data_IF_000653862144
#
_entry.id   IF_000653862144
#
_cell.length_a   1.000
_cell.length_b   1.000
_cell.length_c   1.000
_cell.angle_alpha   90.00
_cell.angle_beta   90.00
_cell.angle_gamma   90.00
#
_symmetry.space_group_name_H-M   'P 1'
#
loop_
_entity.id
_entity.type
_entity.pdbx_description
1 polymer ?
#
# COMPACT_ATOMS: atom_id res chain seq x y z
N UNK A 1 -18.84 2.52 -0.88
CA UNK A 1 -16.94 1.92 -1.04
C UNK A 1 -16.49 2.49 -2.28
N UNK A 2 -15.27 3.11 -2.54
CA UNK A 2 -14.84 3.55 -3.70
C UNK A 2 -13.76 2.47 -4.22
N UNK A 3 -13.73 2.46 -5.53
CA UNK A 3 -12.72 1.35 -5.97
C UNK A 3 -12.38 2.38 -7.30
N UNK A 4 -10.83 1.77 -7.61
CA UNK A 4 -9.93 2.39 -8.64
C UNK A 4 -9.53 1.16 -9.17
N UNK A 5 -9.20 1.05 -10.49
CA UNK A 5 -8.82 0.47 -11.47
C UNK A 5 -7.90 1.31 -12.66
N UNK A 6 -6.74 -0.05 -12.76
CA UNK A 6 -5.25 0.50 -13.31
C UNK A 6 -5.41 -1.12 -14.31
N UNK A 7 -5.53 -0.15 -16.05
CA UNK A 7 -5.88 -0.97 -16.82
C UNK A 7 -4.01 -1.36 -17.26
N UNK A 8 -3.77 -1.93 -17.86
CA UNK A 8 -2.31 -1.95 -18.79
C UNK A 8 -1.90 -0.59 -19.39
N UNK A 9 -1.09 -0.82 -19.13
CA UNK A 9 -0.40 0.54 -19.91
C UNK A 9 1.33 0.39 -19.93
N UNK A 10 1.88 -0.65 -20.46
CA UNK A 10 3.37 -0.90 -20.00
C UNK A 10 4.23 -0.10 -19.28
N UNK A 11 3.80 0.24 -18.22
CA UNK A 11 4.49 1.22 -17.30
C UNK A 11 3.80 1.38 -15.79
N UNK A 12 5.10 1.49 -15.18
CA UNK A 12 4.47 1.28 -13.61
C UNK A 12 3.86 2.81 -13.49
N UNK A 13 2.64 2.37 -12.20
CA UNK A 13 1.48 2.91 -11.75
C UNK A 13 1.33 2.89 -10.74
N UNK A 14 0.68 4.62 -10.23
CA UNK A 14 0.56 4.73 -8.70
C UNK A 14 -0.73 5.06 -8.20
N UNK A 15 -0.78 4.60 -6.71
CA UNK A 15 -1.83 4.45 -5.92
C UNK A 15 -1.22 5.64 -4.62
N UNK A 16 -2.26 6.47 -4.63
CA UNK A 16 -1.83 7.13 -3.22
C UNK A 16 -3.09 6.54 -2.01
N UNK A 17 -2.23 6.39 -1.09
CA UNK A 17 -3.64 5.87 -0.37
C UNK A 17 -4.04 6.87 0.50
N UNK A 18 -5.51 7.38 0.69
CA UNK A 18 -6.39 8.53 1.34
C UNK A 18 -6.08 8.59 2.75
N UNK A 19 -5.83 9.38 2.97
CA UNK A 19 -5.60 10.07 4.71
C UNK A 19 -6.83 9.33 5.25
N UNK A 20 -6.08 8.42 6.74
CA UNK A 20 -7.16 7.59 7.14
C UNK A 20 -7.75 6.45 7.12
N UNK A 21 -7.12 5.83 5.40
CA UNK A 21 -7.31 4.58 4.89
C UNK A 21 -6.34 3.62 5.12
N UNK A 22 -6.68 2.88 6.56
CA UNK A 22 -5.45 1.54 6.95
C UNK A 22 -5.41 0.18 6.02
N UNK A 23 -6.53 -0.11 5.48
CA UNK A 23 -6.77 -1.26 5.18
C UNK A 23 -7.97 -0.97 3.52
N UNK A 24 -7.45 -1.77 2.29
CA UNK A 24 -7.92 -2.00 0.81
C UNK A 24 -8.42 -3.78 0.91
N UNK A 25 -9.53 -3.74 -0.36
CA UNK A 25 -9.25 -5.02 -0.97
C UNK A 25 -8.96 -4.67 -2.28
N UNK A 26 -8.85 -5.67 -2.65
CA UNK A 26 -8.04 -5.61 -4.21
C UNK A 26 -8.26 -7.05 -4.92
N UNK A 27 -8.60 -6.82 -6.44
CA UNK A 27 -8.51 -7.71 -7.01
C UNK A 27 -7.04 -7.50 -7.73
N UNK A 28 -6.04 -8.53 -8.76
CA UNK A 28 -4.86 -8.55 -8.65
C UNK A 28 -4.85 -9.76 -10.06
N UNK A 29 -4.94 -9.66 -11.20
CA UNK A 29 -5.39 -10.17 -12.37
C UNK A 29 -4.16 -10.27 -13.38
N UNK A 30 -3.17 -11.66 -13.03
CA UNK A 30 -2.15 -11.91 -14.44
C UNK A 30 -2.34 -11.84 -15.80
N UNK A 31 -1.63 -11.71 -16.91
CA UNK A 31 -1.95 -11.63 -17.90
C UNK A 31 -2.10 -13.03 -18.54
N UNK A 32 -2.52 -12.91 -19.68
CA UNK A 32 -2.71 -14.34 -20.28
C UNK A 32 -1.43 -14.58 -21.75
N UNK A 33 -0.54 -15.69 -21.86
CA UNK A 33 0.63 -15.91 -22.60
C UNK A 33 -0.21 -15.64 -24.27
N UNK A 34 0.89 -15.57 -25.18
CA UNK A 34 0.70 -15.85 -26.48
C UNK A 34 0.22 -17.16 -27.45
N UNK A 35 -0.70 -17.08 -28.03
CA UNK A 35 -1.08 -18.32 -28.69
C UNK A 35 -0.56 -18.09 -29.90
N UNK A 36 -0.05 -19.16 -30.44
CA UNK A 36 0.99 -19.72 -31.64
C UNK A 36 0.99 -21.25 -31.33
N UNK A 37 0.06 -21.83 -32.53
CA UNK A 37 -0.24 -23.50 -32.68
C UNK A 37 -1.16 -23.47 -31.44
N UNK A 38 -0.62 -23.83 -30.65
CA UNK A 38 -1.23 -24.29 -29.29
C UNK A 38 -1.91 -22.74 -28.54
N UNK A 39 -2.61 -22.94 -27.50
CA UNK A 39 -3.46 -21.90 -26.59
C UNK A 39 -2.61 -21.32 -25.68
N UNK A 40 -2.09 -20.18 -25.15
CA UNK A 40 -1.37 -19.23 -24.34
C UNK A 40 -2.51 -19.69 -22.60
N UNK A 41 -1.46 -19.75 -21.89
CA UNK A 41 -1.74 -20.02 -20.57
C UNK A 41 -2.38 -18.49 -20.25
N UNK A 42 -3.61 -19.13 -19.01
CA UNK A 42 -4.25 -17.88 -18.52
C UNK A 42 -3.18 -17.65 -17.08
N UNK A 43 -3.46 -16.28 -17.04
CA UNK A 43 -2.65 -15.97 -15.69
C UNK A 43 -4.30 -15.59 -14.72
N UNK A 44 -3.47 -16.05 -13.73
CA UNK A 44 -4.38 -15.98 -12.04
C UNK A 44 -5.18 -14.75 -11.77
N UNK A 45 -6.76 -14.54 -11.32
CA UNK A 45 -7.06 -13.73 -10.66
C UNK A 45 -7.24 -13.96 -9.23
N UNK A 46 -6.19 -13.09 -8.10
CA UNK A 46 -6.49 -13.30 -7.04
C UNK A 46 -7.86 -11.84 -6.55
N UNK A 47 -8.30 -12.48 -5.61
CA UNK A 47 -9.31 -11.82 -5.08
C UNK A 47 -8.94 -11.76 -3.29
N UNK A 48 -8.74 -10.32 -3.04
CA UNK A 48 -8.04 -10.17 -1.49
C UNK A 48 -8.93 -8.98 -0.99
N UNK A 49 -8.99 -9.55 0.91
CA UNK A 49 -10.07 -8.82 1.15
C UNK A 49 -8.87 -8.03 2.55
N UNK A 50 -9.12 -6.97 2.92
CA UNK A 50 -8.48 -6.49 4.33
C UNK A 50 -7.19 -6.12 4.31
N UNK A 51 -6.59 -6.08 3.35
CA UNK A 51 -4.99 -5.76 2.71
C UNK A 51 -4.58 -4.82 3.39
N UNK A 52 -3.41 -5.06 5.12
CA UNK A 52 -3.11 -3.62 5.41
C UNK A 52 -2.49 -2.68 4.58
N UNK A 53 -2.55 -1.63 4.64
CA UNK A 53 -1.49 -0.34 3.89
C UNK A 53 -0.99 0.52 4.59
N UNK A 54 -0.50 1.47 4.88
CA UNK A 54 -0.05 2.66 5.49
C UNK A 54 -0.20 3.40 4.65
N UNK A 55 -0.14 4.78 5.15
CA UNK A 55 -0.56 6.00 3.97
C UNK A 55 1.05 6.09 3.19
N UNK A 56 0.77 7.17 1.97
CA UNK A 56 2.08 6.65 1.44
C UNK A 56 1.75 5.96 -0.26
N UNK A 57 2.60 5.97 -1.35
CA UNK A 57 2.40 5.40 -2.83
C UNK A 57 2.60 4.03 -2.30
N UNK A 58 1.84 3.19 -2.78
CA UNK A 58 2.08 1.75 -3.99
C UNK A 58 2.12 1.91 -5.38
N UNK A 59 2.98 1.43 -5.22
CA UNK A 59 2.93 0.96 -6.78
C UNK A 59 2.15 -0.18 -7.38
N UNK A 60 1.93 0.14 -8.42
CA UNK A 60 0.98 -0.92 -9.63
C UNK A 60 1.51 -1.37 -10.81
N UNK A 61 1.72 -2.34 -10.92
CA UNK A 61 2.45 -2.95 -12.24
C UNK A 61 1.22 -3.96 -12.72
N UNK A 62 1.02 -3.13 -14.16
CA UNK A 62 -0.34 -4.72 -14.73
C UNK A 62 0.27 -5.00 -15.31
N UNK A 63 0.26 -6.75 -15.69
CA UNK A 63 0.97 -7.17 -16.29
C UNK A 63 0.34 -6.87 -17.95
N UNK A 64 0.88 -7.30 -19.00
CA UNK A 64 0.97 -7.26 -20.77
C UNK A 64 0.90 -8.78 -20.86
N UNK A 65 -0.11 -8.80 -21.86
CA UNK A 65 -0.49 -10.21 -22.56
C UNK A 65 1.21 -10.63 -23.50
N UNK A 66 1.32 -11.93 -23.16
CA UNK A 66 2.56 -12.47 -24.18
C UNK A 66 2.12 -12.37 -25.89
N UNK A 67 3.06 -11.71 -26.51
CA UNK A 67 2.59 -11.59 -27.75
C UNK A 67 2.55 -12.83 -28.93
N UNK A 68 1.63 -12.75 -29.77
CA UNK A 68 1.96 -13.95 -30.96
C UNK A 68 2.85 -13.62 -32.05
N UNK A 69 3.83 -14.66 -31.84
CA UNK A 69 4.66 -14.35 -32.93
C UNK A 69 4.57 -15.41 -34.03
N UNK A 70 5.37 -15.34 -35.41
CA UNK A 70 5.36 -16.56 -36.13
C UNK A 70 5.64 -18.11 -35.28
N UNK A 71 6.78 -17.95 -34.76
CA UNK A 71 6.84 -18.97 -33.63
C UNK A 71 6.14 -19.42 -32.52
N UNK A 72 6.62 -19.92 -31.47
CA UNK A 72 6.31 -20.16 -30.07
C UNK A 72 5.54 -19.16 -29.71
N UNK A 73 4.70 -18.64 -28.72
CA UNK A 73 4.19 -17.74 -27.98
C UNK A 73 4.98 -17.29 -27.41
N UNK A 74 4.82 -15.89 -26.33
CA UNK A 74 5.71 -15.49 -25.49
C UNK A 74 4.64 -15.45 -24.28
N UNK A 75 4.99 -15.67 -22.89
CA UNK A 75 4.78 -15.59 -21.60
C UNK A 75 4.26 -14.56 -21.81
N UNK A 76 2.88 -14.00 -20.46
CA UNK A 76 2.26 -13.66 -19.96
C UNK A 76 2.66 -12.89 -18.94
N UNK A 77 2.63 -11.61 -18.94
CA UNK A 77 3.44 -11.31 -17.19
C UNK A 77 2.43 -10.95 -16.33
N UNK A 78 3.03 -11.07 -14.96
CA UNK A 78 2.47 -10.88 -13.49
C UNK A 78 1.79 -9.24 -13.63
N UNK A 79 1.10 -9.32 -12.49
CA UNK A 79 0.44 -8.45 -12.19
C UNK A 79 1.01 -7.55 -10.91
N UNK A 80 1.62 -6.69 -10.50
CA UNK A 80 2.02 -6.33 -8.75
C UNK A 80 1.10 -5.27 -8.23
N UNK A 81 1.23 -5.31 -6.95
CA UNK A 81 1.05 -4.09 -5.78
C UNK A 81 1.72 -4.30 -5.01
N UNK A 82 2.67 -3.29 -4.69
CA UNK A 82 3.71 -3.08 -3.67
C UNK A 82 4.25 -1.59 -3.31
N UNK A 83 4.64 -1.53 -2.66
CA UNK A 83 5.28 -0.15 -1.87
C UNK A 83 6.99 -0.44 -2.37
N UNK A 84 7.50 -1.90 -1.92
CA UNK A 84 8.95 -1.80 -3.16
C UNK A 84 9.17 -3.07 -3.55
N UNK A 85 9.31 -3.12 -4.88
CA UNK A 85 10.31 -4.18 -5.12
C UNK A 85 10.86 -5.39 -4.39
N UNK A 86 10.59 -5.38 -3.51
CA UNK A 86 11.10 -6.71 -2.49
C UNK A 86 10.25 -7.54 -2.03
N UNK A 87 10.67 -8.67 -1.51
CA UNK A 87 9.68 -9.56 -0.55
C UNK A 87 9.09 -8.64 0.53
N UNK A 88 9.68 -7.99 1.21
CA UNK A 88 8.96 -7.11 2.77
C UNK A 88 8.32 -6.35 1.84
N UNK A 89 8.12 -4.96 0.52
CA UNK A 89 7.53 -4.71 -0.02
C UNK A 89 6.39 -4.90 -0.85
N UNK A 90 6.21 -6.35 -0.98
CA UNK A 90 5.15 -6.73 -1.93
C UNK A 90 3.65 -7.03 -0.88
N UNK A 91 2.87 -6.54 -1.47
CA UNK A 91 1.16 -6.72 -1.44
C UNK A 91 0.74 -7.79 -1.74
N UNK A 92 1.00 -7.78 -2.62
CA UNK A 92 0.08 -8.76 -4.11
C UNK A 92 0.77 -9.20 -5.44
N UNK A 93 1.13 -10.33 -5.65
CA UNK A 93 1.44 -10.90 -7.28
C UNK A 93 0.47 -11.88 -7.91
N UNK A 94 -0.50 -11.56 -8.78
CA UNK A 94 -0.24 -12.27 -9.68
C UNK A 94 0.34 -12.72 -10.72
N UNK A 95 0.65 -14.52 -11.09
CA UNK A 95 1.23 -15.22 -12.00
C UNK A 95 0.54 -14.52 -13.39
N UNK A 96 1.31 -14.82 -14.55
CA UNK A 96 0.98 -14.80 -15.86
C UNK A 96 1.02 -16.02 -16.51
N UNK A 97 0.39 -16.32 -17.30
CA UNK A 97 0.56 -17.75 -18.37
C UNK A 97 1.38 -17.53 -18.82
N UNK A 98 1.92 -19.00 -19.15
CA UNK A 98 2.64 -19.55 -19.95
C UNK A 98 2.89 -19.55 -21.85
N UNK A 99 3.53 -19.08 -22.87
CA UNK A 99 3.31 -19.33 -24.07
C UNK A 99 2.42 -19.92 -24.51
N UNK A 100 2.32 -20.34 -25.75
CA UNK A 100 1.64 -21.49 -26.58
C UNK A 100 3.15 -21.97 -27.32
N UNK A 101 3.29 -23.20 -27.40
CA UNK A 101 3.98 -23.64 -28.66
C UNK A 101 3.64 -24.19 -30.34
N UNK A 102 4.35 -24.69 -30.82
CA UNK A 102 3.99 -24.36 -32.33
C UNK A 102 3.50 -25.78 -33.21
N UNK A 103 3.24 -26.59 -32.23
CA UNK A 103 2.94 -28.00 -32.71
C UNK A 103 0.81 -28.09 -32.11
N UNK A 104 -0.14 -29.17 -32.54
CA UNK A 104 -1.31 -29.29 -32.89
C UNK A 104 -1.45 -30.13 -31.80
N UNK A 105 -0.88 -30.71 -30.41
CA UNK A 105 -1.11 -31.60 -29.34
C UNK A 105 -1.43 -30.77 -28.21
N UNK A 106 -1.58 -31.56 -27.37
CA UNK A 106 -2.00 -31.38 -25.56
C UNK A 106 -1.04 -30.52 -25.29
N UNK A 107 0.35 -31.43 -25.38
CA UNK A 107 1.47 -30.74 -24.70
C UNK A 107 2.11 -29.17 -24.99
N UNK A 108 0.77 -28.54 -26.10
CA UNK A 108 1.54 -27.49 -26.84
C UNK A 108 1.36 -26.00 -25.88
N UNK A 109 -0.29 -26.14 -25.42
CA UNK A 109 -0.81 -25.05 -24.36
C UNK A 109 0.13 -24.46 -23.49
N UNK A 110 0.23 -23.25 -23.31
CA UNK A 110 0.76 -22.52 -21.96
C UNK A 110 -0.35 -23.07 -21.01
N UNK A 111 0.62 -22.76 -20.26
CA UNK A 111 0.43 -23.68 -18.59
C UNK A 111 -0.19 -22.08 -17.98
N UNK A 112 -1.20 -22.44 -17.24
CA UNK A 112 -1.80 -21.36 -16.26
C UNK A 112 -0.69 -20.97 -15.61
N UNK A 113 -0.93 -19.87 -14.64
CA UNK A 113 -0.24 -19.43 -14.19
C UNK A 113 -0.50 -20.02 -12.35
N UNK A 114 0.80 -20.75 -11.48
CA UNK A 114 0.20 -21.12 -10.10
C UNK A 114 -0.30 -20.00 -8.82
N UNK A 115 -1.61 -20.58 -8.55
CA UNK A 115 -2.35 -19.90 -7.49
C UNK A 115 -1.15 -19.46 -6.18
N UNK A 116 -0.10 -20.38 -5.86
CA UNK A 116 0.93 -20.59 -5.30
C UNK A 116 2.28 -19.64 -5.43
N UNK A 117 3.51 -19.66 -5.18
CA UNK A 117 4.69 -18.84 -4.78
C UNK A 117 5.61 -19.55 -6.02
N UNK A 118 5.52 -20.76 -6.22
CA UNK A 118 6.06 -21.25 -6.83
C UNK A 118 5.73 -21.27 -8.21
N UNK A 119 6.69 -20.90 -9.48
CA UNK A 119 6.22 -21.12 -10.86
C UNK A 119 6.22 -22.74 -11.08
N UNK A 120 5.35 -22.16 -12.32
CA UNK A 120 5.10 -23.91 -13.24
C UNK A 120 6.43 -23.96 -13.88
N UNK A 121 6.67 -24.93 -13.64
CA UNK A 121 7.66 -26.13 -14.68
C UNK A 121 7.41 -26.50 -15.75
N UNK A 122 7.52 -26.21 -17.06
CA UNK A 122 7.06 -27.19 -18.22
C UNK A 122 8.35 -28.48 -18.20
N UNK A 123 7.68 -28.94 -19.80
CA UNK A 123 8.22 -30.38 -20.34
C UNK A 123 10.02 -29.21 -20.96
N UNK A 124 10.40 -28.06 -20.47
CA UNK A 124 11.82 -27.78 -20.63
C UNK A 124 12.27 -27.26 -20.06
N UNK A 125 11.91 -26.09 -19.08
CA UNK A 125 12.42 -25.22 -17.88
C UNK A 125 11.74 -25.62 -16.61
N UNK A 126 12.49 -25.33 -15.58
CA UNK A 126 12.22 -25.39 -14.29
C UNK A 126 11.28 -24.14 -13.66
N UNK A 127 10.42 -23.89 -13.20
CA UNK A 127 9.80 -22.99 -12.68
C UNK A 127 10.59 -22.34 -11.38
N UNK A 128 10.71 -21.06 -10.87
CA UNK A 128 11.28 -20.45 -10.20
C UNK A 128 10.62 -20.47 -9.28
N UNK A 129 11.65 -20.63 -7.57
CA UNK A 129 11.25 -20.35 -6.73
C UNK A 129 11.84 -19.06 -5.92
N UNK A 130 11.05 -19.13 -4.58
CA UNK A 130 11.03 -17.61 -3.76
C UNK A 130 11.33 -16.44 -4.00
N UNK A 131 10.67 -15.66 -5.20
CA UNK A 131 10.97 -14.70 -6.31
C UNK A 131 11.97 -14.80 -7.15
N UNK A 132 12.56 -16.15 -8.16
CA UNK A 132 13.38 -16.22 -8.52
C UNK A 132 12.42 -16.51 -10.09
N UNK A 133 13.70 -15.86 -11.13
CA UNK A 133 12.74 -16.28 -12.82
C UNK A 133 12.91 -17.69 -12.83
N UNK A 134 11.74 -18.14 -13.69
CA UNK A 134 12.23 -19.82 -14.26
C UNK A 134 13.33 -19.79 -15.34
N UNK A 135 13.69 -21.34 -15.26
CA UNK A 135 14.72 -21.64 -16.35
C UNK A 135 14.66 -21.35 -17.78
N UNK A 136 14.89 -21.28 -18.52
CA UNK A 136 14.90 -21.68 -19.81
C UNK A 136 14.70 -22.92 -20.37
N UNK A 137 13.95 -23.39 -21.78
CA UNK A 137 14.19 -25.12 -21.80
C UNK A 137 14.91 -25.74 -22.07
N UNK A 138 15.84 -25.30 -21.95
CA UNK A 138 17.33 -26.20 -22.45
C UNK A 138 18.71 -25.52 -23.05
N UNK A 139 19.42 -24.86 -22.32
CA UNK A 139 20.43 -24.23 -22.72
C UNK A 139 20.88 -23.45 -24.18
N UNK A 140 21.91 -23.76 -24.75
CA UNK A 140 22.20 -22.89 -26.75
C UNK A 140 20.83 -22.87 -27.48
N UNK A 141 20.56 -24.10 -26.68
CA UNK A 141 19.39 -24.39 -28.53
C UNK A 141 19.06 -23.70 -29.05
N UNK A 142 18.53 -23.60 -30.48
CA UNK A 142 17.55 -22.57 -30.77
C UNK A 142 16.73 -22.58 -30.77
N UNK A 143 15.93 -23.88 -30.49
CA UNK A 143 13.87 -23.98 -30.28
C UNK A 143 13.59 -24.27 -28.91
N UNK A 144 14.20 -23.36 -27.98
CA UNK A 144 13.08 -23.45 -26.73
C UNK A 144 13.12 -21.98 -26.19
N UNK A 145 12.19 -22.19 -25.45
CA UNK A 145 12.00 -21.07 -25.43
C UNK A 145 12.18 -19.87 -23.72
N UNK A 146 12.48 -19.11 -23.41
CA UNK A 146 13.15 -18.92 -22.51
C UNK A 146 12.23 -18.23 -21.31
N UNK A 147 12.72 -18.39 -19.73
CA UNK A 147 11.72 -18.68 -18.92
C UNK A 147 11.22 -16.95 -18.51
N UNK A 148 10.47 -17.21 -17.14
CA UNK A 148 9.69 -15.92 -16.99
C UNK A 148 10.44 -14.92 -15.78
N UNK A 149 10.22 -13.92 -15.55
CA UNK A 149 10.96 -13.33 -14.46
C UNK A 149 10.33 -13.04 -13.29
N UNK A 150 10.77 -13.41 -12.12
CA UNK A 150 9.95 -13.26 -10.93
C UNK A 150 10.06 -11.84 -10.09
N UNK A 151 10.35 -11.78 -8.90
CA UNK A 151 10.19 -10.30 -8.00
C UNK A 151 11.39 -10.02 -8.18
N UNK A 152 12.47 -10.63 -7.69
CA UNK A 152 13.84 -10.45 -7.67
C UNK A 152 14.91 -11.43 -9.44
N UNK A 153 14.13 -12.49 -9.50
CA UNK A 153 15.35 -13.09 -10.59
C UNK A 153 14.72 -12.85 -12.29
N UNK A 154 15.68 -12.76 -12.71
CA UNK A 154 14.79 -12.09 -14.36
C UNK A 154 15.25 -13.89 -14.69
N UNK A 155 14.53 -14.41 -15.90
CA UNK A 155 14.08 -15.35 -16.51
C UNK A 155 15.35 -16.27 -17.31
N UNK A 156 15.71 -17.33 -17.61
CA UNK A 156 16.61 -17.71 -18.14
C UNK A 156 16.30 -17.56 -19.48
N UNK A 157 17.44 -17.19 -20.49
CA UNK A 157 17.65 -17.18 -22.21
C UNK A 157 17.56 -18.40 -22.55
N UNK A 158 17.22 -18.38 -23.95
CA UNK A 158 17.65 -19.30 -24.67
C UNK A 158 18.52 -19.04 -25.91
N UNK A 159 18.48 -19.65 -26.89
CA UNK A 159 19.87 -19.31 -28.00
C UNK A 159 18.74 -18.12 -28.98
N UNK A 160 17.72 -17.95 -28.92
CA UNK A 160 16.94 -17.03 -30.08
C UNK A 160 15.83 -15.75 -29.01
N UNK A 161 15.92 -15.62 -28.07
CA UNK A 161 14.95 -14.98 -27.18
C UNK A 161 15.39 -14.77 -25.62
N UNK A 162 15.14 -13.84 -24.85
CA UNK A 162 15.17 -13.77 -23.56
C UNK A 162 14.25 -13.92 -22.77
N UNK A 163 15.02 -14.18 -21.56
CA UNK A 163 14.43 -14.19 -20.26
C UNK A 163 13.59 -12.93 -19.45
N UNK A 164 12.54 -12.76 -19.33
CA UNK A 164 11.64 -11.67 -18.40
C UNK A 164 12.64 -11.12 -17.72
N UNK A 165 12.66 -10.10 -17.58
CA UNK A 165 13.38 -9.49 -16.58
C UNK A 165 12.70 -9.67 -15.19
N UNK A 166 13.21 -9.13 -13.91
CA UNK A 166 12.82 -9.37 -13.12
C UNK A 166 11.82 -7.70 -12.21
N UNK A 167 10.64 -7.97 -11.22
CA UNK A 167 10.31 -6.74 -11.50
C UNK A 167 11.12 -5.67 -10.46
N UNK A 168 11.92 -6.68 -9.71
CA UNK A 168 12.81 -4.97 -9.28
C UNK A 168 13.98 -4.52 -10.34
N UNK A 169 13.80 -5.05 -11.21
CA UNK A 169 14.45 -4.21 -12.62
C UNK A 169 13.91 -3.43 -13.86
N UNK A 170 12.55 -3.45 -13.12
CA UNK A 170 11.71 -2.91 -14.28
C UNK A 170 10.50 -3.92 -14.63
N UNK A 171 10.57 -5.01 -15.01
CA UNK A 171 9.31 -6.07 -15.06
C UNK A 171 9.49 -6.04 -16.65
N UNK A 172 10.07 -5.72 -17.76
CA UNK A 172 10.06 -5.61 -19.16
C UNK A 172 10.18 -7.41 -19.20
N UNK A 173 9.17 -7.21 -20.24
CA UNK A 173 9.00 -9.17 -21.24
C UNK A 173 10.54 -9.16 -21.74
N UNK A 174 10.56 -10.65 -22.32
CA UNK A 174 11.40 -11.00 -23.04
C UNK A 174 11.53 -10.65 -24.67
N UNK A 175 12.59 -10.41 -24.93
CA UNK A 175 12.36 -10.20 -26.58
C UNK A 175 12.54 -11.89 -26.87
N UNK A 176 12.48 -11.70 -28.81
CA UNK A 176 12.47 -13.32 -29.34
C UNK A 176 12.69 -12.84 -30.97
N UNK A 177 13.55 -13.65 -31.62
CA UNK A 177 13.76 -12.63 -32.81
C UNK A 177 13.25 -14.07 -33.82
N UNK A 178 12.59 -14.89 -33.14
CA UNK A 178 11.94 -15.91 -33.85
C UNK A 178 10.39 -16.12 -33.41
N UNK A 179 9.63 -15.83 -32.52
CA UNK A 179 8.50 -16.31 -31.34
C UNK A 179 8.23 -15.08 -31.30
N UNK A 180 7.01 -14.91 -29.78
CA UNK A 180 6.48 -13.64 -29.50
C UNK A 180 7.27 -13.13 -28.37
N UNK A 181 7.40 -12.10 -28.30
CA UNK A 181 7.54 -11.13 -26.93
C UNK A 181 7.22 -11.83 -26.42
N UNK A 182 7.53 -11.54 -24.59
CA UNK A 182 7.07 -11.25 -23.85
C UNK A 182 6.44 -10.60 -22.98
N UNK A 183 5.17 -11.08 -22.35
CA UNK A 183 4.61 -9.36 -21.60
C UNK A 183 5.19 -8.68 -20.87
N UNK A 184 5.23 -7.43 -20.57
CA UNK A 184 5.68 -6.87 -19.33
C UNK A 184 4.97 -7.20 -17.80
N UNK A 185 5.50 -7.12 -16.88
CA UNK A 185 5.31 -8.04 -15.72
C UNK A 185 6.28 -9.54 -16.01
N UNK A 186 7.46 -8.99 -16.44
CA UNK A 186 8.26 -10.84 -16.51
C UNK A 186 8.28 -11.77 -17.46
N UNK A 187 7.28 -11.44 -18.68
CA UNK A 187 7.02 -12.49 -19.57
C UNK A 187 8.12 -13.05 -20.13
N UNK A 188 8.60 -14.33 -20.12
CA UNK A 188 9.60 -14.87 -21.45
C UNK A 188 9.37 -14.78 -22.67
N UNK A 189 10.65 -14.58 -23.61
CA UNK A 189 10.23 -14.45 -24.92
C UNK A 189 10.26 -15.96 -25.50
N UNK A 190 8.65 -16.46 -26.54
CA UNK A 190 9.19 -17.46 -27.13
C UNK A 190 9.61 -17.84 -28.21
N UNK A 191 10.36 -19.04 -28.71
CA UNK A 191 11.46 -19.45 -29.86
C UNK A 191 10.33 -19.51 -30.83
N UNK A 192 11.42 -20.46 -32.00
CA UNK A 192 10.77 -20.68 -33.10
C UNK A 192 9.34 -21.97 -32.72
N UNK A 193 9.31 -22.43 -31.95
CA UNK A 193 9.15 -23.98 -31.36
C UNK A 193 8.42 -23.82 -29.94
N UNK A 194 9.02 -23.38 -28.98
CA UNK A 194 8.55 -23.43 -27.67
C UNK A 194 8.15 -21.96 -26.93
N UNK A 195 7.13 -22.02 -26.65
CA UNK A 195 6.70 -20.96 -25.78
C UNK A 195 7.36 -20.75 -24.29
N UNK A 196 7.16 -19.11 -24.48
CA UNK A 196 8.37 -18.40 -23.00
C UNK A 196 7.76 -18.86 -21.79
N UNK A 197 8.02 -18.92 -21.23
CA UNK A 197 7.59 -18.65 -19.29
C UNK A 197 6.85 -17.36 -18.82
N UNK A 198 5.75 -17.70 -17.81
CA UNK A 198 5.13 -16.72 -17.38
C UNK A 198 6.04 -15.72 -16.52
N UNK A 199 5.23 -14.55 -16.45
CA UNK A 199 6.03 -14.03 -15.63
C UNK A 199 5.00 -13.77 -13.98
N UNK A 200 5.55 -13.22 -12.77
CA UNK A 200 5.02 -13.60 -11.80
C UNK A 200 5.97 -13.15 -10.14
N UNK A 201 5.84 -13.76 -9.27
CA UNK A 201 6.21 -13.79 -8.02
C UNK A 201 7.43 -14.41 -8.63
N UNK A 202 7.18 -15.77 -8.53
CA UNK A 202 8.44 -16.31 -9.36
C UNK A 202 8.11 -16.54 -10.75
N UNK A 203 8.92 -16.78 -11.66
CA UNK A 203 9.03 -16.86 -13.13
C UNK A 203 8.47 -18.38 -13.71
N UNK A 204 7.53 -18.39 -14.55
CA UNK A 204 7.15 -20.14 -15.07
C UNK A 204 8.79 -20.53 -16.02
N UNK A 205 8.69 -21.44 -16.15
CA UNK A 205 9.79 -22.30 -16.89
C UNK A 205 9.11 -21.85 -18.50
N UNK A 206 10.58 -21.66 -19.07
CA UNK A 206 10.71 -21.62 -20.69
C UNK A 206 10.42 -22.86 -21.55
N UNK A 207 9.73 -23.28 -22.15
CA UNK A 207 9.28 -24.66 -22.60
C UNK A 207 10.58 -25.30 -23.81
N UNK A 208 10.17 -26.48 -23.93
CA UNK A 208 10.96 -27.36 -24.80
C UNK A 208 10.10 -27.52 -26.24
N UNK A 209 11.21 -27.65 -26.97
CA UNK A 209 11.06 -27.41 -28.83
C UNK A 209 9.26 -28.38 -28.64
N UNK A 210 8.91 -27.01 -29.70
CA UNK A 210 7.53 -27.88 -29.81
C UNK A 210 5.97 -27.46 -28.14
N UNK A 211 6.59 -27.12 -27.14
CA UNK A 211 5.98 -27.32 -25.83
C UNK A 211 5.85 -26.16 -25.27
N UNK A 212 4.17 -25.77 -25.16
CA UNK A 212 3.90 -24.30 -24.25
C UNK A 212 4.71 -24.13 -23.09
N UNK A 213 4.85 -22.71 -22.81
CA UNK A 213 5.26 -22.67 -21.63
C UNK A 213 5.08 -22.92 -19.99
N UNK A 214 5.59 -22.81 -18.98
CA UNK A 214 5.12 -22.45 -17.74
C UNK A 214 4.67 -21.60 -17.36
N UNK A 215 3.44 -21.21 -16.71
CA UNK A 215 2.99 -19.87 -15.87
C UNK A 215 3.92 -19.39 -14.60
N UNK A 216 3.78 -18.64 -14.60
CA UNK A 216 4.31 -17.50 -13.15
C UNK A 216 3.57 -17.59 -12.00
N UNK A 217 4.15 -17.95 -10.59
CA UNK A 217 3.90 -18.26 -9.28
C UNK A 217 3.47 -16.92 -9.16
N UNK A 218 2.55 -17.30 -7.54
CA UNK A 218 1.32 -15.99 -7.07
C UNK A 218 1.85 -15.66 -5.63
N UNK A 219 1.72 -14.24 -5.16
CA UNK A 219 2.09 -13.93 -3.54
C UNK A 219 0.80 -13.32 -3.27
N UNK A 220 0.62 -13.13 -1.97
CA UNK A 220 -0.13 -12.26 -1.31
C UNK A 220 -0.25 -12.23 -0.18
N UNK A 221 -0.08 -10.99 0.73
CA UNK A 221 0.38 -11.38 2.08
C UNK A 221 -0.69 -11.19 2.77
N UNK A 222 -1.67 -11.85 2.20
CA UNK A 222 -3.04 -12.09 3.01
C UNK A 222 -3.46 -13.17 2.23
N UNK A 223 -4.47 -14.59 2.74
CA UNK A 223 -5.03 -15.37 1.97
C UNK A 223 -6.28 -15.02 1.09
N UNK A 224 -6.05 -15.81 -0.10
CA UNK A 224 -7.25 -14.71 -0.94
C UNK A 224 -8.62 -15.30 -0.79
N UNK A 225 -9.65 -14.83 -0.90
CA UNK A 225 -10.82 -15.00 -1.02
C UNK A 225 -11.51 -16.05 -2.02
N UNK A 226 -11.08 -15.70 -2.82
CA UNK A 226 -11.15 -16.40 -3.93
C UNK A 226 -9.86 -16.53 -4.95
N UNK A 227 -9.91 -17.50 -6.05
CA UNK A 227 -8.42 -17.61 -6.90
C UNK A 227 -9.03 -17.87 -8.42
N UNK A 228 -9.25 -17.13 -9.67
CA UNK A 228 -9.97 -17.69 -10.70
C UNK A 228 -8.89 -17.70 -11.91
N UNK A 229 -8.91 -18.27 -12.82
CA UNK A 229 -8.22 -18.18 -13.98
C UNK A 229 -8.98 -17.82 -15.55
N UNK A 230 -9.96 -16.85 -15.36
CA UNK A 230 -11.03 -16.32 -16.52
C UNK A 230 -10.33 -15.43 -17.06
N UNK A 231 -9.47 -14.68 -16.54
CA UNK A 231 -8.32 -13.82 -17.09
C UNK A 231 -8.05 -14.07 -18.75
N UNK A 232 -8.29 -13.00 -19.64
CA UNK A 232 -7.80 -12.71 -21.19
C UNK A 232 -7.14 -12.06 -21.32
N UNK A 233 -6.00 -12.12 -22.22
CA UNK A 233 -5.21 -10.61 -22.66
C UNK A 233 -4.41 -10.26 -21.65
N UNK A 234 -4.27 -8.89 -21.44
CA UNK A 234 -3.88 -7.92 -20.57
C UNK A 234 -4.25 -8.13 -18.84
N UNK A 235 -3.38 -8.13 -18.62
CA UNK A 235 -3.83 -8.32 -16.22
C UNK A 235 -4.34 -6.59 -16.11
N UNK A 236 -5.51 -7.07 -14.71
CA UNK A 236 -5.92 -5.54 -14.42
C UNK A 236 -5.66 -5.78 -13.23
N UNK A 237 -5.69 -4.60 -12.62
CA UNK A 237 -5.80 -4.49 -11.15
C UNK A 237 -6.66 -3.46 -10.31
N UNK A 238 -7.58 -3.92 -9.09
CA UNK A 238 -8.56 -3.09 -8.70
C UNK A 238 -7.88 -2.98 -7.43
N UNK A 239 -8.23 -1.89 -7.05
CA UNK A 239 -8.27 -1.19 -5.69
C UNK A 239 -9.49 -0.38 -4.97
N UNK A 240 -10.37 -0.77 -3.62
CA UNK A 240 -11.41 -0.78 -3.15
C UNK A 240 -11.07 -0.44 -2.06
N UNK A 241 -11.90 0.68 -1.52
CA UNK A 241 -11.36 1.22 -0.23
C UNK A 241 -12.61 1.83 0.78
N UNK A 242 -13.02 2.25 1.39
CA UNK A 242 -13.88 2.95 2.50
C UNK A 242 -13.50 4.44 2.59
N UNK A 243 -14.26 5.22 1.34
CA UNK A 243 -14.16 6.72 1.71
C UNK A 243 -13.96 7.23 2.50
N UNK A 244 -12.30 7.83 2.86
CA UNK A 244 -12.56 9.24 4.21
C UNK A 244 -13.35 10.24 4.10
N UNK A 245 -13.83 10.79 5.15
CA UNK A 245 -15.03 12.09 5.25
C UNK A 245 -14.41 13.28 6.42
N UNK A 246 -14.57 14.61 5.82
CA UNK A 246 -14.14 15.55 6.51
C UNK A 246 -15.27 16.20 7.61
N UNK A 247 -14.55 16.17 8.85
CA UNK A 247 -15.73 16.52 10.04
C UNK A 247 -14.83 18.12 10.40
N UNK A 248 -15.39 19.03 9.49
CA UNK A 248 -15.39 20.28 10.60
C UNK A 248 -16.18 21.06 11.55
N UNK A 249 -15.06 21.76 12.38
CA UNK A 249 -15.46 22.41 13.94
C UNK A 249 -15.80 23.75 13.79
N UNK A 250 -16.92 24.13 13.47
CA UNK A 250 -17.22 25.86 13.77
C UNK A 250 -17.74 25.92 14.86
N UNK A 251 -16.62 26.70 15.85
CA UNK A 251 -16.76 26.63 17.18
C UNK A 251 -17.23 28.62 17.42
N UNK A 252 -18.20 28.74 16.27
CA UNK A 252 -19.03 30.19 16.47
C UNK A 252 -18.85 31.08 17.32
N UNK A 253 -17.67 31.27 17.31
CA UNK A 253 -17.06 32.26 18.10
C UNK A 253 -16.12 31.91 19.44
N UNK A 254 -16.31 30.57 19.44
CA UNK A 254 -14.90 30.23 20.36
C UNK A 254 -13.39 29.74 19.87
N UNK A 255 -12.91 29.15 20.66
CA UNK A 255 -11.77 28.88 20.26
C UNK A 255 -11.51 27.93 19.27
N UNK A 256 -10.50 28.21 17.89
CA UNK A 256 -10.57 27.33 17.25
C UNK A 256 -10.24 25.63 17.11
N UNK A 257 -10.97 24.72 16.68
CA UNK A 257 -10.32 23.32 16.53
C UNK A 257 -10.35 22.55 15.34
N UNK A 258 -9.54 21.82 15.27
CA UNK A 258 -8.88 21.15 14.07
C UNK A 258 -10.09 20.64 14.10
N UNK A 259 -9.76 20.52 12.12
CA UNK A 259 -10.91 19.46 11.49
C UNK A 259 -10.10 17.65 11.28
N UNK A 260 -10.97 16.93 11.48
CA UNK A 260 -10.67 15.52 11.48
C UNK A 260 -10.61 14.76 10.07
N UNK A 261 -10.03 13.66 9.65
CA UNK A 261 -9.99 12.73 8.76
C UNK A 261 -10.90 11.14 9.48
N UNK A 262 -11.95 10.99 9.06
CA UNK A 262 -12.37 9.70 9.18
C UNK A 262 -13.50 8.98 8.32
N UNK A 263 -13.20 7.68 8.35
CA UNK A 263 -13.37 6.77 7.57
C UNK A 263 -14.82 7.07 7.42
N UNK A 264 -15.75 6.67 6.38
CA UNK A 264 -17.30 6.69 6.42
C UNK A 264 -17.84 5.37 6.98
N UNK A 265 -18.73 6.14 7.69
CA UNK A 265 -19.22 5.00 8.71
C UNK A 265 -18.80 5.15 9.99
N UNK A 266 -17.91 5.55 10.12
CA UNK A 266 -16.83 5.92 11.34
C UNK A 266 -17.57 6.84 12.22
N UNK A 267 -17.08 6.30 13.89
CA UNK A 267 -17.55 7.75 14.87
C UNK A 267 -16.35 9.07 14.29
N UNK A 268 -16.39 10.71 14.89
CA UNK A 268 -15.64 11.63 14.69
C UNK A 268 -14.71 11.39 16.44
N UNK A 269 -13.93 11.49 16.51
CA UNK A 269 -13.15 11.63 18.21
C UNK A 269 -13.41 13.23 18.56
N UNK A 270 -14.48 13.30 20.09
CA UNK A 270 -14.61 14.25 20.33
C UNK A 270 -13.33 15.31 20.62
N UNK A 271 -13.33 16.83 20.11
CA UNK A 271 -12.30 17.31 20.31
C UNK A 271 -12.22 18.23 21.75
N UNK A 272 -11.21 18.80 22.22
CA UNK A 272 -11.56 19.48 23.21
C UNK A 272 -12.28 20.34 23.58
N UNK A 273 -12.85 20.73 24.58
CA UNK A 273 -13.94 22.20 24.74
C UNK A 273 -13.46 23.22 24.54
N UNK A 274 -14.41 24.02 23.43
CA UNK A 274 -13.89 25.14 22.74
C UNK A 274 -14.05 26.31 23.94
N UNK A 275 -13.37 27.27 23.99
CA UNK A 275 -13.85 28.38 24.94
C UNK A 275 -14.11 29.60 24.48
N UNK A 276 -14.89 30.25 25.44
CA UNK A 276 -15.80 31.63 24.79
C UNK A 276 -16.04 32.43 25.84
N UNK A 277 -15.28 33.47 25.80
CA UNK A 277 -15.94 34.58 26.98
C UNK A 277 -16.85 35.05 27.26
N UNK A 278 -17.65 34.65 28.52
CA UNK A 278 -18.69 35.50 29.17
C UNK A 278 -19.95 34.16 28.36
N UNK A 279 -19.44 33.21 27.97
CA UNK A 279 -20.22 32.11 27.49
C UNK A 279 -19.66 30.40 28.20
N UNK A 280 -20.77 29.42 28.43
CA UNK A 280 -20.47 28.12 28.85
C UNK A 280 -20.90 27.17 27.44
N UNK A 281 -20.02 26.53 27.10
CA UNK A 281 -20.01 25.20 26.31
C UNK A 281 -20.82 24.43 25.99
N UNK A 282 -21.97 24.27 25.50
CA UNK A 282 -23.11 23.03 25.97
C UNK A 282 -22.82 22.16 24.81
N UNK A 283 -21.97 22.30 23.77
CA UNK A 283 -21.78 21.19 23.15
C UNK A 283 -21.79 21.59 21.35
N UNK A 284 -21.60 20.04 21.05
CA UNK A 284 -21.47 20.40 18.94
C UNK A 284 -22.54 19.69 18.93
N UNK A 285 -23.58 20.21 17.60
CA UNK A 285 -24.47 20.42 16.86
C UNK A 285 -24.44 20.08 15.93
N UNK A 286 -25.66 19.92 14.97
CA UNK A 286 -25.48 19.34 13.22
C UNK A 286 -26.42 20.74 12.65
N UNK A 287 -26.17 21.59 13.08
CA UNK A 287 -27.12 23.16 12.74
C UNK A 287 -26.30 24.61 13.52
N UNK A 288 -25.80 25.43 13.06
CA UNK A 288 -25.64 26.86 13.50
C UNK A 288 -26.35 27.30 14.75
N UNK A 289 -27.54 27.03 14.58
CA UNK A 289 -28.76 26.98 15.57
C UNK A 289 -29.41 25.59 15.07
N UNK A 290 -30.12 25.39 16.72
CA UNK A 290 -31.16 24.43 16.96
C UNK A 290 -30.09 23.50 16.15
N UNK A 291 -30.96 22.24 16.16
CA UNK A 291 -30.34 21.15 15.11
C UNK A 291 -30.63 20.00 16.18
N UNK A 292 -29.65 18.65 16.12
CA UNK A 292 -29.38 17.61 17.00
C UNK A 292 -28.19 18.03 17.67
N UNK A 293 -27.64 17.48 18.66
CA UNK A 293 -26.74 17.36 19.45
C UNK A 293 -25.99 16.34 19.10
N UNK A 294 -24.76 16.69 18.44
CA UNK A 294 -24.17 15.24 18.04
C UNK A 294 -23.43 14.48 19.28
N UNK A 295 -23.65 13.23 19.50
CA UNK A 295 -22.94 12.02 20.02
C UNK A 295 -21.83 11.43 19.55
N UNK A 296 -20.49 11.83 20.00
CA UNK A 296 -19.16 10.96 19.87
C UNK A 296 -19.37 9.85 19.88
N UNK A 297 -20.05 9.24 20.60
CA UNK A 297 -19.64 7.59 20.60
C UNK A 297 -20.76 6.93 20.13
N UNK A 298 -21.61 7.06 19.59
CA UNK A 298 -22.73 6.61 18.75
C UNK A 298 -23.15 7.16 17.06
N UNK A 299 -22.92 8.73 16.87
CA UNK A 299 -22.90 9.35 15.65
C UNK A 299 -22.01 8.71 14.28
N UNK A 300 -22.08 8.54 13.52
CA UNK A 300 -21.09 8.18 12.49
C UNK A 300 -21.33 9.20 11.56
N UNK A 301 -19.93 9.33 10.59
CA UNK A 301 -20.30 10.27 9.56
C UNK A 301 -20.23 9.61 8.23
N UNK A 302 -21.19 9.95 7.44
CA UNK A 302 -21.73 9.14 6.41
C UNK A 302 -21.00 10.30 5.04
N UNK A 303 -21.24 11.35 5.27
CA UNK A 303 -20.62 12.28 4.16
C UNK A 303 -19.67 13.71 4.78
N UNK A 304 -19.30 14.30 4.01
CA UNK A 304 -18.61 15.40 4.88
C UNK A 304 -19.26 16.40 5.77
N UNK A 305 -19.25 16.79 6.88
CA UNK A 305 -20.00 17.23 8.11
C UNK A 305 -19.45 18.18 8.72
N UNK A 306 -19.92 19.28 9.65
CA UNK A 306 -19.84 20.83 10.02
C UNK A 306 -20.75 20.55 10.99
N UNK A 307 -19.92 20.70 12.21
CA UNK A 307 -20.40 20.54 13.52
C UNK A 307 -20.34 22.29 14.40
N UNK A 308 -21.48 22.25 15.11
CA UNK A 308 -21.55 23.82 15.84
C UNK A 308 -21.49 23.96 16.64
N UNK A 309 -20.90 24.46 17.24
CA UNK A 309 -20.79 24.82 19.03
C UNK A 309 -21.82 25.47 18.95
N UNK A 310 -22.74 25.22 20.36
CA UNK A 310 -23.81 25.88 20.93
C UNK A 310 -23.13 26.69 22.61
N UNK A 311 -23.73 27.16 22.76
CA UNK A 311 -23.14 28.53 24.16
C UNK A 311 -24.39 28.96 24.74
N UNK A 312 -24.05 29.06 26.20
CA UNK A 312 -25.33 29.33 27.22
C UNK A 312 -24.65 30.87 27.71
N UNK A 313 -24.93 31.80 27.51
CA UNK A 313 -24.35 32.68 28.58
C UNK A 313 -24.40 32.76 29.65
N UNK A 314 -23.17 33.05 30.26
CA UNK A 314 -22.71 33.03 31.70
C UNK A 314 -23.94 34.47 32.21
N UNK A 315 -24.98 34.02 33.01
CA UNK A 315 -25.38 35.24 33.61
C UNK A 315 -24.73 35.41 35.04
N UNK A 316 -24.00 36.99 34.81
CA UNK A 316 -23.20 37.72 35.96
C UNK A 316 -23.98 37.23 37.10
N UNK A 317 -23.74 36.66 37.75
CA UNK A 317 -23.99 36.58 39.84
C UNK A 317 -24.52 38.03 39.76
N UNK A 318 -25.62 38.39 40.63
CA UNK A 318 -25.58 39.27 40.41
C UNK A 318 -24.74 40.00 41.97
N UNK A 319 -23.71 40.68 41.22
CA UNK A 319 -22.59 41.45 42.53
C UNK A 319 -23.41 42.05 43.53
N UNK A 320 -23.46 41.98 44.45
CA UNK A 320 -24.45 42.12 45.77
C UNK A 320 -23.78 42.99 46.39
N UNK A 321 -24.42 44.39 45.64
CA UNK A 321 -23.88 46.13 46.15
C UNK A 321 -23.58 45.97 47.70
N UNK A 322 -22.01 46.25 47.73
CA UNK A 322 -21.84 46.15 49.19
C UNK A 322 -22.32 47.52 49.66
N UNK A 323 -23.38 46.87 50.91
CA UNK A 323 -24.37 48.16 51.38
C UNK A 323 -23.66 48.82 52.26
N UNK A 324 -23.75 50.20 52.53
CA UNK A 324 -23.28 51.15 53.10
C UNK A 324 -23.45 50.92 54.51
N UNK A 325 -22.14 50.22 55.16
CA UNK A 325 -21.66 50.37 56.43
C UNK A 325 -21.26 52.10 56.92
N UNK A 326 -22.12 53.30 57.25
CA UNK A 326 -21.91 54.06 57.87
C UNK A 326 -22.01 53.46 59.54
N UNK A 327 -21.15 53.59 60.46
CA UNK A 327 -20.65 54.95 61.06
C UNK A 327 -19.34 54.70 62.02
N UNK A 328 -18.61 55.44 62.90
CA UNK A 328 -17.35 54.67 63.21
C UNK A 328 -17.34 54.88 65.08
N UNK A 329 -16.04 54.38 65.28
CA UNK A 329 -15.79 54.47 66.71
C UNK A 329 -14.59 54.02 67.03
N UNK A 330 -13.62 54.63 67.21
CA UNK A 330 -12.48 54.96 67.69
C UNK A 330 -11.98 55.57 69.02
N UNK A 331 -11.23 55.16 70.33
CA UNK A 331 -10.03 54.18 69.95
C UNK A 331 -10.03 53.48 71.44
N UNK A 332 -9.26 52.61 71.60
CA UNK A 332 -8.40 52.19 72.80
C UNK A 332 -6.98 51.53 72.33
N UNK A 333 -6.34 52.60 72.16
CA UNK A 333 -4.52 52.51 72.65
C UNK A 333 -3.38 50.55 72.91
N UNK A 334 -2.86 50.43 72.00
CA UNK A 334 -1.56 50.15 72.43
C UNK A 334 -0.41 50.45 71.94
N UNK A 335 0.50 50.84 72.32
CA UNK A 335 1.68 51.59 71.31
C UNK A 335 2.47 50.35 70.75
N UNK A 336 2.74 50.57 69.95
CA UNK A 336 3.73 50.83 68.91
C UNK A 336 5.13 50.25 68.79
N UNK A 337 6.15 50.31 68.20
CA UNK A 337 6.88 51.02 66.63
C UNK A 337 6.87 49.67 65.59
N UNK A 338 6.60 49.75 64.15
CA UNK A 338 7.30 50.34 63.07
C UNK A 338 8.41 49.66 62.07
N UNK A 339 7.21 49.32 60.67
CA UNK A 339 7.30 49.88 59.57
C UNK A 339 8.96 49.42 59.37
N UNK A 340 9.37 49.14 57.99
CA UNK A 340 8.78 49.69 56.29
C UNK A 340 8.21 48.38 55.18
N UNK A 341 7.49 48.47 54.54
CA UNK A 341 6.82 48.12 53.54
C UNK A 341 8.30 48.97 52.50
N UNK A 342 8.89 47.87 51.55
CA UNK A 342 8.39 48.36 50.12
C UNK A 342 8.05 46.96 48.98
N UNK A 343 6.88 47.70 48.93
CA UNK A 343 6.10 47.12 47.70
C UNK A 343 6.40 46.42 46.29
N UNK A 344 5.86 45.41 45.89
CA UNK A 344 5.51 45.86 44.02
C UNK A 344 5.16 43.97 43.93
N UNK A 345 3.52 44.38 43.54
CA UNK A 345 2.90 43.78 42.75
C UNK A 345 2.99 43.31 41.51
N UNK A 346 3.82 42.34 41.07
CA UNK A 346 3.27 42.01 39.25
C UNK A 346 3.10 40.63 39.59
N UNK A 347 1.77 40.30 39.32
CA UNK A 347 1.03 38.66 38.48
C UNK A 347 1.33 39.09 37.25
N UNK A 348 2.45 38.23 36.21
CA UNK A 348 2.23 37.88 34.99
C UNK A 348 3.28 36.57 34.92
N UNK A 349 2.70 35.92 34.20
CA UNK A 349 3.24 34.76 33.03
C UNK A 349 4.38 33.68 33.53
N UNK A 350 3.27 32.62 34.00
CA UNK A 350 3.61 30.91 34.30
C UNK A 350 3.76 30.71 32.96
N UNK A 351 4.89 30.43 32.15
CA UNK A 351 4.97 28.84 31.07
C UNK A 351 6.17 29.20 30.34
N UNK A 352 6.79 27.57 30.87
CA UNK A 352 7.63 26.73 29.82
C UNK A 352 9.31 27.20 30.36
N UNK A 353 10.17 26.63 30.73
CA UNK A 353 11.10 25.67 29.89
C UNK A 353 11.73 24.53 30.82
N UNK A 354 11.96 23.29 31.26
CA UNK A 354 12.60 22.45 32.04
C UNK A 354 14.14 22.51 31.04
N UNK A 355 15.18 22.53 30.86
CA UNK A 355 16.42 22.33 30.36
C UNK A 355 16.81 20.94 30.91
N UNK A 356 16.85 19.85 30.00
CA UNK A 356 17.59 19.09 29.84
C UNK A 356 18.56 18.56 30.66
N UNK A 357 19.15 17.66 31.45
CA UNK A 357 20.32 17.23 32.24
C UNK A 357 20.32 15.89 31.74
N UNK A 358 21.05 16.16 30.71
CA UNK A 358 22.69 15.20 30.06
C UNK A 358 23.10 14.01 30.70
N UNK A 359 23.44 13.29 30.50
CA UNK A 359 24.90 12.43 30.84
C UNK A 359 25.15 11.82 29.35
N UNK A 360 26.11 11.81 28.78
CA UNK A 360 26.98 11.40 27.84
C UNK A 360 27.78 10.36 28.11
N UNK A 361 28.11 9.55 26.75
CA UNK A 361 29.06 8.46 27.55
C UNK A 361 30.19 7.85 26.29
N UNK A 362 30.85 8.40 25.54
CA UNK A 362 31.99 7.96 24.73
C UNK A 362 32.51 6.83 25.15
N UNK A 363 32.55 5.93 24.36
CA UNK A 363 33.82 4.49 24.30
C UNK A 363 33.64 3.94 22.49
N UNK A 364 35.07 4.36 22.28
CA UNK A 364 35.28 4.18 20.48
C UNK A 364 36.00 2.33 21.50
N UNK A 365 36.14 1.43 21.11
CA UNK A 365 36.98 0.44 21.67
C UNK A 365 36.72 -0.52 20.35
N UNK A 366 38.15 -0.23 19.83
CA UNK A 366 38.21 -1.22 18.22
C UNK A 366 39.06 -2.67 18.87
N UNK A 367 38.35 -3.74 18.89
CA UNK A 367 38.86 -5.12 18.67
C UNK A 367 39.18 -6.12 17.30
N UNK A 368 40.14 -5.58 16.92
CA UNK A 368 41.20 -6.67 16.14
C UNK A 368 40.91 -7.63 15.32
N UNK A 369 40.81 -7.85 13.55
CA UNK A 369 41.09 -9.00 13.39
C UNK A 369 41.70 -9.99 13.34
N UNK A 370 41.69 -10.92 14.13
CA UNK A 370 42.67 -12.01 14.24
C UNK A 370 42.60 -13.06 12.88
N UNK A 371 43.18 -13.03 12.11
CA UNK A 371 43.56 -13.75 11.13
C UNK A 371 44.13 -15.02 11.56
N UNK A 372 43.85 -16.38 11.45
CA UNK A 372 44.33 -18.10 12.24
C UNK A 372 44.79 -17.98 10.71
N UNK A 373 45.93 -18.29 10.34
CA UNK A 373 46.15 -19.69 9.24
C UNK A 373 46.34 -20.90 10.04
N UNK A 374 46.06 -21.78 9.03
CA UNK A 374 46.79 -23.15 8.59
C UNK A 374 46.76 -24.19 9.83
N UNK A 375 45.94 -25.03 9.52
CA UNK A 375 46.29 -26.51 9.65
C UNK A 375 45.11 -27.58 8.60
N UNK A 376 45.76 -28.06 8.26
CA UNK A 376 45.73 -29.23 7.43
C UNK A 376 45.08 -29.30 6.11
#
# INVERSE_FOLDING_TARGET
MTTKTFAYTGSLQKFTVPAGVTTVNMTVAGATGGANGGTGGRGVILHLDGVKVSGGDVQVLVGGSGEVGDGGGGGGGGSFVYTAATQAGLLAAAGGGGGGGTGGGTGMKGLDASTGPAGVASFGGAGGTDGSGGASGGGNYYDYGSGGGGLLGAGGNSGQSTGGASIASGGAGGTSSAGGAGGYGGGGGGSANGGGGGGGYSGGGGAAASAGGGGGGSYSVVTPTSTDFNSSGNGSVSISYTAPRTVSFDSQGGSAEASQTVLNGCTATEPADPSRAGYTFSGWYTAASGGTKWNFSKDTVTSDTTLYAQWTATSPSPSTPAGPSATPVQPVSHDQPGLASTGVEISTLLYWALPMLLVGGLAVAATRRRRTRDTR
#
